data_IF_925919303163
#
_entry.id   IF_925919303163
#
_cell.length_a   1.000
_cell.length_b   1.000
_cell.length_c   1.000
_cell.angle_alpha   90.00
_cell.angle_beta   90.00
_cell.angle_gamma   90.00
#
_symmetry.space_group_name_H-M   'P 1'
#
loop_
_entity.id
_entity.type
_entity.pdbx_description
1 polymer ?
#
# COMPACT_ATOMS: atom_id res chain seq x y z
N UNK A 1 4.14 -3.74 1.51
CA UNK A 1 5.37 -3.16 0.51
C UNK A 1 6.02 -1.64 1.29
N UNK A 2 6.22 -1.81 2.74
CA UNK A 2 6.97 -0.60 3.51
C UNK A 2 8.28 -0.62 2.83
N UNK A 3 8.98 -1.64 2.72
CA UNK A 3 10.22 -1.54 1.98
C UNK A 3 9.96 -1.14 0.63
N UNK A 4 9.33 -1.49 0.15
CA UNK A 4 9.19 -0.57 -1.68
C UNK A 4 9.01 0.76 -1.38
N UNK A 5 8.89 1.34 -0.44
CA UNK A 5 8.20 2.56 0.03
C UNK A 5 7.19 2.97 -1.02
N UNK A 6 6.01 2.35 -0.95
CA UNK A 6 5.03 2.62 -1.64
C UNK A 6 3.29 2.36 -0.66
N UNK A 7 2.55 3.25 -0.66
CA UNK A 7 1.08 2.96 -0.19
C UNK A 7 0.32 3.46 -1.24
N UNK A 8 -0.97 3.19 -0.93
CA UNK A 8 -2.38 3.82 -2.41
C UNK A 8 -3.24 3.89 -1.32
N UNK A 9 -4.54 5.09 -1.92
CA UNK A 9 -5.77 5.25 -0.82
C UNK A 9 -6.46 4.79 -2.55
N UNK A 10 -7.91 4.62 -1.63
CA UNK A 10 -9.16 4.24 -2.42
C UNK A 10 -9.74 5.30 -1.98
N UNK A 11 -10.50 6.73 -2.66
CA UNK A 11 -11.10 7.71 -2.06
C UNK A 11 -12.00 8.32 -3.26
N UNK A 12 -12.87 9.19 -3.01
CA UNK A 12 -13.82 9.87 -3.88
C UNK A 12 -13.01 10.76 -4.82
N UNK A 13 -13.38 10.60 -6.35
CA UNK A 13 -12.49 11.30 -7.49
C UNK A 13 -12.24 12.97 -7.11
N UNK A 14 -12.87 13.55 -6.32
CA UNK A 14 -12.19 15.14 -5.95
C UNK A 14 -11.22 15.30 -4.92
N UNK A 15 -11.30 14.38 -3.78
CA UNK A 15 -10.52 14.23 -3.07
C UNK A 15 -9.06 13.39 -3.39
N UNK A 16 -8.94 12.45 -4.39
CA UNK A 16 -7.90 12.32 -5.76
C UNK A 16 -7.43 12.88 -5.96
N UNK A 17 -7.84 13.94 -6.82
CA UNK A 17 -7.55 15.10 -7.63
C UNK A 17 -6.66 16.11 -6.88
N UNK A 18 -7.22 16.44 -5.58
CA UNK A 18 -6.93 17.51 -4.63
C UNK A 18 -5.24 16.83 -4.02
N UNK A 19 -5.14 15.45 -3.68
CA UNK A 19 -4.28 14.58 -3.45
C UNK A 19 -3.14 15.03 -4.02
N UNK A 20 -3.43 14.48 -5.40
CA UNK A 20 -2.83 14.54 -6.70
C UNK A 20 -2.00 15.75 -6.92
N UNK A 21 -2.69 16.94 -6.94
CA UNK A 21 -2.16 18.26 -7.08
C UNK A 21 -0.78 18.45 -5.90
N UNK A 22 -1.44 18.13 -4.54
CA UNK A 22 -0.52 18.36 -3.50
C UNK A 22 0.84 17.92 -4.16
N UNK A 23 0.74 16.21 -4.51
CA UNK A 23 1.66 15.88 -4.66
C UNK A 23 3.00 15.91 -5.06
N UNK A 24 2.46 16.67 -6.96
CA UNK A 24 2.96 17.60 -7.67
C UNK A 24 3.76 18.37 -7.22
N UNK A 25 3.53 19.42 -5.94
CA UNK A 25 3.88 20.30 -5.65
C UNK A 25 5.10 20.34 -4.82
N UNK A 26 4.55 19.01 -4.29
CA UNK A 26 5.55 18.51 -3.14
C UNK A 26 6.76 17.47 -3.04
N UNK A 27 5.91 16.04 -3.12
CA UNK A 27 7.24 15.13 -3.69
C UNK A 27 7.85 14.76 -4.81
N UNK A 28 6.42 14.99 -5.69
CA UNK A 28 6.60 14.57 -7.21
C UNK A 28 5.78 12.93 -7.12
N UNK A 29 6.23 12.05 -8.41
CA UNK A 29 5.72 10.80 -7.91
C UNK A 29 6.83 9.49 -7.28
N UNK A 30 6.10 8.91 -6.98
CA UNK A 30 6.73 7.02 -6.75
C UNK A 30 7.95 6.52 -7.56
N UNK A 31 8.41 5.76 -6.86
CA UNK A 31 9.29 4.87 -8.14
C UNK A 31 8.09 4.24 -9.24
N UNK A 32 8.46 4.46 -10.24
CA UNK A 32 8.33 3.50 -11.01
C UNK A 32 8.14 2.08 -10.84
N UNK A 33 9.22 1.32 -10.61
CA UNK A 33 9.44 -0.27 -10.12
C UNK A 33 8.72 -0.46 -9.61
N UNK A 34 8.48 0.77 -8.03
CA UNK A 34 7.76 0.21 -7.24
C UNK A 34 5.98 0.16 -7.52
N UNK A 35 5.75 1.28 -8.23
CA UNK A 35 3.97 1.02 -8.68
C UNK A 35 4.35 -0.03 -9.57
N UNK A 36 5.36 -0.33 -10.41
CA UNK A 36 4.44 -2.39 -11.43
C UNK A 36 4.45 -2.88 -10.10
N UNK A 37 5.15 -2.99 -8.96
CA UNK A 37 5.22 -3.75 -7.93
C UNK A 37 4.14 -4.34 -7.30
N UNK A 38 4.09 -2.83 -6.93
CA UNK A 38 2.61 -2.81 -6.11
C UNK A 38 1.16 -3.19 -6.71
N UNK A 39 1.07 -2.66 -8.12
CA UNK A 39 0.17 -2.98 -9.12
C UNK A 39 0.53 -4.85 -9.41
N UNK A 40 1.62 -5.12 -9.51
CA UNK A 40 1.65 -6.72 -9.47
C UNK A 40 0.81 -7.71 -8.25
N UNK A 41 1.20 -6.82 -7.32
CA UNK A 41 0.96 -7.16 -5.82
C UNK A 41 -0.96 -7.39 -5.71
N UNK A 42 -0.82 -6.31 -6.26
CA UNK A 42 -2.85 -6.33 -6.13
C UNK A 42 -3.69 -6.80 -6.65
N UNK A 43 -3.18 -6.96 -8.03
CA UNK A 43 -4.05 -7.92 -8.94
C UNK A 43 -3.38 -9.59 -9.37
N UNK A 44 -2.66 -10.09 -8.06
CA UNK A 44 -1.95 -11.27 -7.72
C UNK A 44 -2.60 -11.93 -7.02
N UNK A 45 -2.22 -13.35 -6.49
CA UNK A 45 -2.40 -14.11 -5.43
C UNK A 45 -2.48 -13.09 -4.20
N UNK A 46 -3.85 -13.44 -2.99
CA UNK A 46 -4.09 -12.29 -2.06
C UNK A 46 -3.68 -13.35 -0.77
N UNK A 47 -3.26 -14.89 -1.27
CA UNK A 47 -3.43 -15.72 0.06
C UNK A 47 -2.20 -15.10 1.13
N UNK A 48 -1.30 -15.24 0.59
CA UNK A 48 -0.29 -14.11 1.56
C UNK A 48 -0.64 -13.44 2.84
N UNK A 49 -2.14 -12.87 2.51
CA UNK A 49 -3.13 -11.73 3.16
C UNK A 49 -3.30 -12.41 4.42
N UNK A 50 -3.80 -13.76 4.69
CA UNK A 50 -4.39 -14.35 5.02
C UNK A 50 -3.37 -14.79 6.16
N UNK A 51 -1.98 -15.05 5.47
CA UNK A 51 -1.36 -16.06 6.11
C UNK A 51 -0.71 -15.07 7.27
N UNK A 52 -0.38 -13.54 6.93
CA UNK A 52 0.36 -12.14 7.59
C UNK A 52 -0.60 -12.33 8.48
N UNK A 53 -1.91 -12.29 8.52
CA UNK A 53 -2.77 -12.20 9.40
C UNK A 53 -3.01 -12.96 10.91
N UNK A 54 -3.16 -14.32 10.12
CA UNK A 54 -2.99 -15.61 11.13
C UNK A 54 -1.37 -15.40 12.06
N UNK A 55 -0.45 -15.12 11.48
CA UNK A 55 0.96 -15.23 12.21
C UNK A 55 0.83 -14.13 13.58
N UNK A 56 0.47 -12.64 12.69
CA UNK A 56 0.72 -11.27 13.60
C UNK A 56 -0.84 -11.39 14.61
N UNK A 57 -1.71 -12.39 14.37
CA UNK A 57 -2.72 -12.62 15.69
C UNK A 57 -2.52 -13.47 16.77
N UNK A 58 -0.94 -14.14 16.46
CA UNK A 58 -0.89 -15.04 17.38
C UNK A 58 0.76 -14.22 18.00
N UNK A 59 1.02 -13.28 17.31
CA UNK A 59 2.11 -12.95 18.17
C UNK A 59 1.06 -11.10 19.06
N UNK A 60 0.35 -11.12 18.41
CA UNK A 60 -0.63 -10.17 19.34
C UNK A 60 -0.89 -10.83 20.84
N UNK A 61 -1.49 -11.99 20.57
CA UNK A 61 -1.82 -12.72 21.89
C UNK A 61 -1.05 -13.63 22.44
N UNK A 62 0.17 -13.71 21.96
CA UNK A 62 1.33 -13.98 22.51
C UNK A 62 2.00 -12.96 23.36
N UNK A 63 1.87 -11.69 23.41
CA UNK A 63 2.55 -10.45 23.63
C UNK A 63 1.31 -9.77 24.84
N UNK A 64 0.37 -10.12 24.36
CA UNK A 64 -0.92 -9.29 25.65
C UNK A 64 -1.08 -10.53 26.65
#
# INVERSE_FOLDING_TARGET
MTGWRIGWVAAPRDLVQAMDTLLSQSTGNCCSISQAAAAAALNGDQTFVAESVAIYKQRRDHTL
#
